data_IF_074107125768
#
_entry.id   IF_074107125768
#
_cell.length_a   1.000
_cell.length_b   1.000
_cell.length_c   1.000
_cell.angle_alpha   90.00
_cell.angle_beta   90.00
_cell.angle_gamma   90.00
#
_symmetry.space_group_name_H-M   'P 1'
#
loop_
_entity.id
_entity.type
_entity.pdbx_description
1 polymer ?
#
# COMPACT_ATOMS: atom_id res chain seq x y z
N UNK A 1 28.61 3.40 21.21
CA UNK A 1 28.26 4.52 19.81
C UNK A 1 29.14 3.55 19.10
N UNK A 2 28.17 2.96 18.13
CA UNK A 2 29.49 2.72 16.84
C UNK A 2 29.30 3.72 15.73
N UNK A 3 30.78 3.92 15.55
CA UNK A 3 31.03 4.74 14.48
C UNK A 3 30.69 4.24 12.74
N UNK A 4 30.09 4.93 12.06
CA UNK A 4 30.02 5.11 10.94
C UNK A 4 30.68 5.35 9.71
N UNK A 5 31.86 5.04 9.23
CA UNK A 5 32.51 5.47 8.04
C UNK A 5 32.01 5.80 6.86
N UNK A 6 31.68 7.12 6.65
CA UNK A 6 31.13 7.87 5.35
C UNK A 6 32.69 8.38 4.53
N UNK A 7 32.34 7.93 3.18
CA UNK A 7 33.10 8.57 2.16
C UNK A 7 32.48 10.06 2.20
N UNK A 8 33.44 11.09 1.56
CA UNK A 8 33.77 12.42 1.84
C UNK A 8 32.65 13.22 0.62
N UNK A 9 32.50 12.38 0.20
CA UNK A 9 30.83 12.98 -0.80
C UNK A 9 29.53 12.21 -0.23
N UNK A 10 29.79 11.66 0.56
CA UNK A 10 28.27 11.43 1.07
C UNK A 10 28.61 12.30 2.46
N UNK A 11 29.75 12.86 2.99
CA UNK A 11 29.61 13.31 4.39
C UNK A 11 29.33 14.90 3.86
N UNK A 12 30.24 15.79 2.80
CA UNK A 12 29.96 16.63 2.45
C UNK A 12 28.11 16.81 1.76
N UNK A 13 27.22 15.92 1.35
CA UNK A 13 25.83 15.97 1.15
C UNK A 13 25.72 15.63 2.44
N UNK A 14 25.50 15.46 3.38
CA UNK A 14 24.73 15.11 4.90
C UNK A 14 25.03 16.58 5.65
N UNK A 15 26.24 17.20 5.37
CA UNK A 15 26.17 18.35 6.18
C UNK A 15 25.69 19.47 5.30
N UNK A 16 25.21 19.19 3.59
CA UNK A 16 24.61 20.07 3.33
C UNK A 16 22.99 19.85 3.46
N UNK A 17 22.37 19.06 3.60
CA UNK A 17 21.47 18.80 3.92
C UNK A 17 21.24 19.24 5.54
N UNK A 18 21.78 18.95 6.30
CA UNK A 18 22.26 19.57 8.12
C UNK A 18 21.72 21.07 7.78
N UNK A 19 22.80 21.81 7.02
CA UNK A 19 22.61 23.26 6.96
C UNK A 19 21.47 24.14 6.03
N UNK A 20 20.90 22.97 5.43
CA UNK A 20 19.48 23.46 4.58
C UNK A 20 18.17 23.37 5.49
N UNK A 21 18.24 22.43 6.41
CA UNK A 21 17.14 22.04 7.49
C UNK A 21 17.31 22.74 8.56
N UNK A 22 18.79 22.87 9.18
CA UNK A 22 18.74 23.88 10.29
C UNK A 22 18.65 22.94 11.64
N UNK A 23 19.60 21.67 10.98
CA UNK A 23 19.84 20.35 11.93
C UNK A 23 21.06 19.49 12.02
N UNK A 24 21.29 19.05 13.02
CA UNK A 24 22.40 18.24 13.25
C UNK A 24 22.29 17.19 11.93
N UNK A 25 23.80 16.97 11.33
CA UNK A 25 24.13 15.71 10.36
C UNK A 25 23.53 14.52 11.10
N UNK A 26 23.42 14.24 12.26
CA UNK A 26 22.87 12.66 12.62
C UNK A 26 21.63 12.77 12.66
N UNK A 27 20.80 14.40 13.11
CA UNK A 27 19.12 14.23 12.92
C UNK A 27 18.72 14.24 11.41
N UNK A 28 19.41 14.57 10.16
CA UNK A 28 19.11 14.57 8.81
C UNK A 28 19.05 12.84 8.55
N UNK A 29 20.16 12.40 9.03
CA UNK A 29 20.93 10.69 8.80
C UNK A 29 19.17 9.77 9.69
N UNK A 30 19.21 10.51 10.48
CA UNK A 30 18.14 9.68 11.35
C UNK A 30 17.12 10.03 10.92
N UNK A 31 16.40 11.46 10.34
CA UNK A 31 15.54 11.43 9.54
C UNK A 31 14.82 11.02 8.47
N UNK A 32 16.13 10.70 7.33
CA UNK A 32 16.55 9.59 6.56
C UNK A 32 15.72 8.41 6.80
N UNK A 33 16.37 8.01 7.66
CA UNK A 33 16.22 6.39 8.21
C UNK A 33 15.00 6.43 8.21
N UNK A 34 13.89 6.99 9.18
CA UNK A 34 12.70 7.09 9.98
C UNK A 34 11.81 7.62 8.70
N UNK A 35 12.19 8.36 7.56
CA UNK A 35 11.18 8.60 6.61
C UNK A 35 11.09 7.09 5.39
N UNK A 36 12.50 6.31 5.11
CA UNK A 36 12.66 4.72 4.58
C UNK A 36 11.86 3.75 6.04
N UNK A 37 11.81 3.80 6.90
CA UNK A 37 11.79 3.12 7.87
C UNK A 37 9.94 2.98 8.15
N UNK A 38 9.32 4.76 8.50
CA UNK A 38 8.26 4.69 8.66
C UNK A 38 7.02 4.29 6.88
N UNK A 39 8.15 3.94 5.88
CA UNK A 39 7.44 4.03 5.09
C UNK A 39 6.89 2.32 4.70
N UNK A 40 7.43 1.45 6.06
CA UNK A 40 7.38 0.33 6.56
C UNK A 40 6.78 0.42 8.24
N UNK A 41 5.54 1.44 8.23
CA UNK A 41 4.70 0.17 9.43
C UNK A 41 2.98 0.83 8.65
N UNK A 42 2.36 -0.38 8.38
CA UNK A 42 1.69 -0.91 9.94
C UNK A 42 2.03 -2.26 9.97
N UNK A 43 1.80 -2.48 10.63
CA UNK A 43 1.75 -3.86 12.01
C UNK A 43 2.18 -5.49 10.78
N UNK A 44 3.29 -5.51 11.24
CA UNK A 44 3.71 -7.16 11.13
C UNK A 44 2.95 -8.12 10.82
N UNK A 45 3.60 -9.92 10.07
CA UNK A 45 4.49 -10.07 9.43
C UNK A 45 3.60 -10.35 8.19
N UNK A 46 3.70 -10.15 6.83
CA UNK A 46 3.95 -11.34 6.03
C UNK A 46 4.59 -10.65 4.73
N UNK A 47 5.96 -11.21 4.58
CA UNK A 47 6.53 -11.37 3.44
C UNK A 47 6.76 -10.49 2.29
N UNK A 48 8.11 -10.02 2.47
CA UNK A 48 8.81 -8.74 1.51
C UNK A 48 9.26 -8.75 0.01
N UNK A 49 8.09 -9.19 -0.68
CA UNK A 49 7.47 -9.28 -2.32
C UNK A 49 6.44 -8.13 -2.62
N UNK A 50 5.86 -7.49 -1.81
CA UNK A 50 4.94 -6.46 -2.19
C UNK A 50 5.16 -5.34 -3.39
N UNK A 51 5.05 -5.60 -4.50
CA UNK A 51 4.81 -4.64 -5.33
C UNK A 51 2.93 -4.33 -5.37
N UNK A 52 2.44 -4.18 -4.20
CA UNK A 52 0.71 -4.55 -4.08
C UNK A 52 0.22 -3.02 -4.43
N UNK A 53 -1.11 -3.15 -4.83
CA UNK A 53 -1.65 -2.63 -5.82
C UNK A 53 -2.42 -1.74 -5.42
N UNK A 54 -2.36 -0.28 -4.50
CA UNK A 54 -3.39 0.07 -3.86
C UNK A 54 -4.75 0.39 -4.71
N UNK A 55 -6.01 -0.01 -3.73
CA UNK A 55 -7.13 -0.29 -4.68
C UNK A 55 -8.22 0.60 -3.60
N UNK A 56 -9.02 0.95 -4.32
CA UNK A 56 -10.20 1.67 -3.38
C UNK A 56 -11.38 0.75 -4.27
N UNK A 57 -12.91 1.06 -3.52
CA UNK A 57 -13.94 0.73 -3.94
C UNK A 57 -15.19 1.99 -3.44
N UNK A 58 -16.27 2.57 -4.00
CA UNK A 58 -16.91 3.10 -3.40
C UNK A 58 -18.50 2.63 -3.99
N UNK A 59 -19.50 1.97 -2.65
CA UNK A 59 -20.75 1.22 -2.49
C UNK A 59 -21.45 1.99 -1.39
N UNK A 60 -22.55 2.51 -2.11
CA UNK A 60 -23.47 3.12 -1.43
C UNK A 60 -23.06 4.48 -0.51
N UNK A 61 -22.22 5.23 -1.54
CA UNK A 61 -21.11 6.37 -0.89
C UNK A 61 -20.41 6.33 0.41
N UNK A 62 -20.14 4.92 0.58
CA UNK A 62 -19.21 4.60 1.53
C UNK A 62 -17.86 4.04 0.99
N UNK A 63 -16.71 4.37 0.99
CA UNK A 63 -15.11 3.86 0.58
C UNK A 63 -14.61 3.12 1.08
N UNK A 64 -14.61 1.98 0.85
CA UNK A 64 -13.63 0.98 1.25
C UNK A 64 -11.86 0.99 0.64
N UNK A 65 -10.80 1.04 1.43
CA UNK A 65 -9.14 1.31 0.87
C UNK A 65 -9.18 -0.14 1.08
N UNK A 66 -7.85 -0.40 0.55
CA UNK A 66 -7.06 -1.80 -0.29
C UNK A 66 -6.22 -2.23 -0.41
N UNK A 67 -5.47 -3.21 -0.60
CA UNK A 67 -3.84 -3.48 -1.51
C UNK A 67 -4.45 -4.89 -1.81
N UNK A 68 -4.33 -4.69 -3.05
CA UNK A 68 -4.03 -6.16 -3.98
C UNK A 68 -3.03 -6.60 -4.01
N UNK A 69 -2.45 -7.63 -3.71
CA UNK A 69 -1.15 -8.61 -3.91
C UNK A 69 -1.81 -9.41 -5.23
N UNK A 70 -0.85 -9.20 -6.09
CA UNK A 70 -1.09 -10.18 -7.68
C UNK A 70 -0.18 -11.22 -7.60
N UNK A 71 0.87 -11.07 -7.00
CA UNK A 71 1.56 -12.68 -6.55
C UNK A 71 0.92 -13.60 -5.65
N UNK A 72 -0.33 -13.49 -4.66
CA UNK A 72 -0.86 -14.22 -3.97
C UNK A 72 -2.18 -14.14 -4.31
N UNK A 73 -2.89 -13.20 -5.39
CA UNK A 73 -3.75 -12.59 -5.64
C UNK A 73 -5.05 -12.65 -4.42
N UNK A 74 -4.58 -11.77 -3.40
CA UNK A 74 -5.22 -11.75 -1.91
C UNK A 74 -5.39 -10.34 -2.07
N UNK A 75 -6.79 -9.62 -1.38
CA UNK A 75 -6.67 -8.34 -1.29
C UNK A 75 -6.86 -8.42 -0.12
N UNK A 76 -6.14 -7.05 0.61
CA UNK A 76 -6.40 -6.61 1.85
C UNK A 76 -7.54 -5.31 1.92
N UNK A 77 -7.84 -5.47 2.58
CA UNK A 77 -9.21 -3.83 2.72
C UNK A 77 -8.40 -3.50 4.66
N UNK A 78 -7.80 -2.03 3.81
CA UNK A 78 -6.94 -1.60 4.83
C UNK A 78 -8.28 -0.68 5.85
N UNK A 79 -9.09 -0.35 5.18
CA UNK A 79 -9.95 0.70 5.57
C UNK A 79 -11.46 0.92 5.16
N UNK A 80 -13.05 1.14 5.77
CA UNK A 80 -13.76 0.96 5.14
C UNK A 80 -14.52 -0.37 6.06
N UNK A 81 -15.41 -0.41 5.15
CA UNK A 81 -16.83 -1.48 5.60
C UNK A 81 -16.10 -3.02 4.92
N UNK A 82 -16.31 -4.05 5.46
CA UNK A 82 -15.45 -5.41 5.34
C UNK A 82 -14.22 -5.33 5.54
N UNK A 83 -13.18 -4.30 6.13
CA UNK A 83 -11.49 -4.89 6.43
C UNK A 83 -11.32 -6.20 6.87
N UNK A 84 -10.02 -5.97 6.56
CA UNK A 84 -9.87 -7.83 6.55
C UNK A 84 -8.87 -8.19 5.17
N UNK A 85 -8.32 -9.07 5.43
CA UNK A 85 -7.84 -9.89 4.30
C UNK A 85 -8.44 -10.83 4.00
N UNK A 86 -8.42 -10.94 2.47
CA UNK A 86 -9.20 -12.16 1.79
C UNK A 86 -8.47 -12.24 0.56
N UNK A 87 -8.57 -14.06 0.23
CA UNK A 87 -8.20 -14.66 -0.94
C UNK A 87 -8.26 -14.20 -1.67
N UNK A 88 -9.13 -13.32 -2.17
CA UNK A 88 -9.50 -13.10 -3.25
C UNK A 88 -9.83 -11.58 -3.65
N UNK A 89 -10.20 -10.65 -4.61
CA UNK A 89 -11.11 -9.24 -4.92
C UNK A 89 -12.47 -9.95 -4.96
N UNK A 90 -12.56 -11.06 -5.14
CA UNK A 90 -14.29 -10.86 -5.27
C UNK A 90 -14.72 -11.05 -3.71
N UNK A 91 -13.98 -12.16 -2.76
CA UNK A 91 -14.12 -12.36 -1.91
C UNK A 91 -14.12 -11.15 -0.63
N UNK A 92 -13.21 -9.99 -1.04
CA UNK A 92 -13.44 -9.00 -0.25
C UNK A 92 -14.48 -7.85 -0.69
N UNK A 93 -14.65 -7.90 -1.83
CA UNK A 93 -16.29 -7.22 -2.91
C UNK A 93 -17.54 -7.97 -2.11
N UNK A 94 -17.70 -9.13 -1.85
CA UNK A 94 -18.89 -9.70 -0.62
C UNK A 94 -18.70 -9.66 0.70
N UNK A 95 -17.78 -9.04 1.09
CA UNK A 95 -17.45 -8.77 2.63
C UNK A 95 -18.28 -7.28 2.79
N UNK A 96 -17.50 -6.36 1.61
CA UNK A 96 -17.89 -4.78 1.84
C UNK A 96 -19.06 -4.77 1.32
N UNK A 97 -20.30 -5.84 0.85
CA UNK A 97 -21.59 -5.97 0.24
C UNK A 97 -22.08 -6.48 1.52
N UNK A 98 -21.59 -7.40 1.69
CA UNK A 98 -22.79 -8.24 3.13
C UNK A 98 -22.87 -6.82 4.05
N UNK A 99 -21.72 -6.70 4.42
CA UNK A 99 -21.95 -5.35 5.60
C UNK A 99 -22.56 -4.13 5.36
N UNK A 100 -22.77 -3.66 4.02
CA UNK A 100 -23.31 -2.62 3.51
C UNK A 100 -25.00 -3.18 3.02
N UNK A 101 -25.14 -3.73 2.68
CA UNK A 101 -26.47 -4.59 1.56
C UNK A 101 -26.67 -6.12 2.17
N UNK A 102 -26.87 -6.68 3.14
CA UNK A 102 -26.97 -8.03 3.51
C UNK A 102 -28.21 -8.99 2.92
N UNK A 103 -29.35 -7.90 2.12
CA UNK A 103 -30.38 -8.51 1.71
C UNK A 103 -29.76 -8.64 0.07
N UNK A 104 -28.92 -8.09 -0.22
CA UNK A 104 -28.26 -8.73 -1.85
C UNK A 104 -27.79 -9.99 -1.80
N UNK A 105 -27.84 -10.80 -2.44
CA UNK A 105 -27.00 -12.46 -2.97
C UNK A 105 -25.68 -11.31 -3.63
N UNK A 106 -24.38 -12.31 -2.55
CA UNK A 106 -22.98 -11.49 -3.01
C UNK A 106 -22.50 -11.98 -4.51
N UNK A 107 -22.88 -11.63 -5.20
CA UNK A 107 -22.87 -12.12 -6.68
C UNK A 107 -22.52 -10.69 -7.22
N UNK A 108 -21.33 -10.49 -6.53
CA UNK A 108 -20.17 -9.83 -7.10
C UNK A 108 -19.38 -9.87 -8.04
N UNK A 109 -18.71 -9.20 -8.92
CA UNK A 109 -17.48 -8.93 -9.69
C UNK A 109 -16.45 -8.43 -9.48
N UNK A 110 -15.29 -8.52 -8.05
CA UNK A 110 -14.67 -8.33 -7.85
C UNK A 110 -13.68 -7.14 -8.39
N UNK A 111 -13.84 -7.82 -9.61
CA UNK A 111 -12.47 -7.45 -10.38
C UNK A 111 -12.86 -6.06 -10.80
N UNK A 112 -14.28 -5.72 -11.19
CA UNK A 112 -14.80 -4.03 -11.51
C UNK A 112 -15.24 -3.44 -10.30
N UNK A 113 -15.54 -3.96 -9.06
CA UNK A 113 -15.77 -3.29 -7.85
C UNK A 113 -14.53 -2.36 -7.60
N UNK A 114 -13.43 -3.07 -7.20
CA UNK A 114 -11.88 -2.61 -7.11
C UNK A 114 -11.30 -1.48 -8.26
N UNK A 115 -10.68 -0.31 -7.65
CA UNK A 115 -10.49 0.39 -8.53
C UNK A 115 -9.01 0.75 -8.42
N UNK A 116 -7.94 0.69 -8.78
CA UNK A 116 -6.66 0.74 -8.41
C UNK A 116 -6.47 2.77 -8.38
N UNK A 117 -6.35 3.00 -6.86
CA UNK A 117 -5.79 4.29 -6.83
C UNK A 117 -4.85 5.24 -7.48
N UNK A 118 -4.44 4.59 -8.04
CA UNK A 118 -2.89 5.23 -8.73
C UNK A 118 -3.47 6.04 -10.08
N UNK A 119 -4.12 4.93 -10.99
CA UNK A 119 -4.54 5.04 -12.12
C UNK A 119 -6.70 5.22 -12.07
N UNK A 120 -6.90 5.17 -10.79
CA UNK A 120 -8.55 5.14 -10.87
C UNK A 120 -9.26 3.68 -11.90
N UNK A 121 -8.53 2.97 -12.55
CA UNK A 121 -8.71 2.21 -13.44
C UNK A 121 -9.28 0.97 -12.94
N UNK A 122 -10.75 0.13 -13.16
CA UNK A 122 -10.90 -1.30 -12.70
C UNK A 122 -9.87 -2.12 -12.43
N UNK A 123 -9.69 -2.49 -11.46
CA UNK A 123 -8.76 -3.63 -10.97
C UNK A 123 -8.41 -5.03 -11.99
N UNK A 124 -9.73 -5.10 -13.01
CA UNK A 124 -9.66 -6.45 -13.77
C UNK A 124 -8.63 -5.55 -15.02
N UNK A 125 -7.71 -4.29 -14.89
CA UNK A 125 -7.25 -4.09 -16.38
C UNK A 125 -6.05 -4.66 -16.05
N UNK A 126 -5.38 -4.43 -14.56
CA UNK A 126 -4.51 -5.14 -14.05
C UNK A 126 -4.36 -6.50 -14.72
N UNK A 127 -5.42 -7.33 -14.26
CA UNK A 127 -5.53 -8.41 -14.77
C UNK A 127 -4.54 -8.86 -16.29
N UNK A 128 -4.65 -8.37 -17.08
CA UNK A 128 -5.03 -8.21 -18.56
C UNK A 128 -3.18 -8.05 -18.87
N UNK A 129 -2.44 -7.08 -17.66
CA UNK A 129 -1.19 -7.17 -17.80
C UNK A 129 0.07 -8.18 -17.37
N UNK A 130 -0.13 -9.65 -17.57
CA UNK A 130 1.16 -10.46 -17.45
C UNK A 130 2.16 -10.28 -18.64
N UNK A 131 3.09 -9.93 -18.34
CA UNK A 131 4.10 -9.88 -19.00
C UNK A 131 4.12 -9.73 -20.90
N UNK A 132 4.70 -8.22 -21.12
CA UNK A 132 4.93 -8.11 -22.52
C UNK A 132 6.39 -8.75 -22.60
N UNK A 133 6.65 -9.65 -22.85
CA UNK A 133 8.10 -10.46 -23.20
C UNK A 133 9.00 -11.03 -22.46
#
# INVERSE_FOLDING_TARGET
MRPIDLDDQTHSKVLFAARLMGCSPSEVIRQLVDSWSTAEDPGDPADPAAEGIAVHAVYRGQRAEGVFHPATRTLTVSSGPGAGTYPSPSAAAMAVIQELNPDRSPNANGWSFWRVTSSGEELKAVRRAPGAH
#
